data_IF_532705658005
#
_entry.id   IF_532705658005
#
_cell.length_a   1.000
_cell.length_b   1.000
_cell.length_c   1.000
_cell.angle_alpha   90.00
_cell.angle_beta   90.00
_cell.angle_gamma   90.00
#
_symmetry.space_group_name_H-M   'P 1'
#
loop_
_entity.id
_entity.type
_entity.pdbx_description
1 polymer ?
#
# COMPACT_ATOMS: atom_id res chain seq x y z
N UNK A 1 4.57 36.58 14.92
CA UNK A 1 5.22 36.17 14.36
C UNK A 1 5.99 35.05 14.70
N UNK A 2 6.70 34.87 15.58
CA UNK A 2 7.43 33.48 15.95
C UNK A 2 6.93 31.93 15.78
N UNK A 3 5.27 32.47 16.41
CA UNK A 3 4.83 31.13 16.13
C UNK A 3 3.84 30.69 14.64
N UNK A 4 3.99 31.31 13.87
CA UNK A 4 3.55 31.80 12.42
C UNK A 4 4.87 31.18 11.57
N UNK A 5 5.93 31.25 12.41
CA UNK A 5 7.48 30.80 11.81
C UNK A 5 7.71 29.40 12.39
N UNK A 6 7.26 28.95 13.57
CA UNK A 6 7.65 27.65 13.92
C UNK A 6 6.52 26.86 13.00
N UNK A 7 5.45 27.34 12.95
CA UNK A 7 4.29 26.58 12.15
C UNK A 7 5.00 26.53 10.61
N UNK A 8 5.79 27.85 10.10
CA UNK A 8 6.36 27.54 8.76
C UNK A 8 7.45 26.13 8.67
N UNK A 9 8.01 26.41 9.51
CA UNK A 9 9.03 25.40 10.14
C UNK A 9 8.52 23.66 10.10
N UNK A 10 7.45 23.56 10.81
CA UNK A 10 6.98 22.12 10.80
C UNK A 10 6.38 21.92 9.60
N UNK A 11 5.43 22.48 9.12
CA UNK A 11 4.97 22.52 7.70
C UNK A 11 5.90 22.05 6.33
N UNK A 12 7.26 22.83 6.66
CA UNK A 12 8.45 22.33 5.55
C UNK A 12 8.91 21.19 5.91
N UNK A 13 9.38 20.66 7.33
CA UNK A 13 9.68 19.32 7.51
C UNK A 13 8.27 18.20 7.28
N UNK A 14 7.46 18.11 7.78
CA UNK A 14 6.37 17.02 6.89
C UNK A 14 6.39 17.21 5.57
N UNK A 15 7.09 18.18 4.60
CA UNK A 15 6.49 17.97 3.54
C UNK A 15 7.86 17.62 2.80
N UNK A 16 8.77 17.92 3.28
CA UNK A 16 10.04 17.33 2.57
C UNK A 16 10.37 15.57 3.75
N UNK A 17 9.72 15.26 4.76
CA UNK A 17 9.41 14.13 5.24
C UNK A 17 8.69 13.18 4.22
N UNK A 18 7.64 13.66 3.84
CA UNK A 18 6.48 13.04 2.66
C UNK A 18 7.29 12.86 1.47
N UNK A 19 8.12 13.24 0.92
CA UNK A 19 8.73 13.64 -0.67
C UNK A 19 9.63 12.53 -0.20
N UNK A 20 10.68 12.53 0.91
CA UNK A 20 11.56 11.83 1.40
C UNK A 20 11.04 9.98 1.24
N UNK A 21 10.18 9.73 1.53
CA UNK A 21 9.07 8.55 2.42
C UNK A 21 8.46 8.50 0.68
N UNK A 22 7.38 8.92 0.51
CA UNK A 22 6.61 8.51 -0.96
C UNK A 22 7.43 8.82 -1.97
N UNK A 23 8.32 9.79 -2.62
CA UNK A 23 8.78 9.66 -3.94
C UNK A 23 10.29 9.65 -4.23
N UNK A 24 11.20 9.43 -2.72
CA UNK A 24 12.65 9.28 -2.90
C UNK A 24 13.29 10.66 -2.88
N UNK A 25 12.91 11.75 -2.09
CA UNK A 25 13.84 13.16 -2.14
C UNK A 25 15.23 12.89 -1.43
N UNK A 26 16.20 12.82 -2.16
CA UNK A 26 17.26 12.36 -1.29
C UNK A 26 18.15 13.44 -0.35
N UNK A 27 18.51 13.26 0.54
CA UNK A 27 19.02 13.85 1.13
C UNK A 27 20.47 14.56 0.86
N UNK A 28 20.51 15.80 0.50
CA UNK A 28 22.44 16.44 0.71
C UNK A 28 23.39 16.20 1.56
N UNK A 29 24.11 15.58 1.40
CA UNK A 29 25.12 14.72 2.46
C UNK A 29 26.01 16.13 2.95
N UNK A 30 25.82 17.14 1.86
CA UNK A 30 26.82 18.55 1.98
C UNK A 30 25.75 19.72 2.56
N UNK A 31 24.97 19.57 2.91
CA UNK A 31 23.85 20.72 3.60
C UNK A 31 24.15 21.90 2.04
N UNK A 32 24.33 21.59 0.86
CA UNK A 32 24.33 22.51 -0.34
C UNK A 32 22.80 22.98 -0.58
N UNK A 33 22.07 23.94 0.05
CA UNK A 33 20.65 24.17 -0.05
C UNK A 33 20.41 24.84 -1.46
N UNK A 34 21.69 25.03 -2.22
CA UNK A 34 20.95 25.38 -3.62
C UNK A 34 20.39 24.36 -4.97
N UNK A 35 20.85 23.00 -4.49
CA UNK A 35 20.80 22.03 -5.04
C UNK A 35 19.47 21.51 -4.91
N UNK A 36 19.10 21.36 -4.02
CA UNK A 36 18.07 20.61 -2.92
C UNK A 36 16.77 21.33 -3.62
N UNK A 37 16.55 22.68 -3.97
CA UNK A 37 15.54 23.57 -4.57
C UNK A 37 14.94 22.39 -5.52
N UNK A 38 16.28 22.58 -6.55
CA UNK A 38 15.21 21.47 -8.17
C UNK A 38 15.11 20.51 -7.85
N UNK A 39 15.93 19.91 -6.90
CA UNK A 39 15.12 18.57 -7.08
C UNK A 39 13.84 18.47 -5.75
N UNK A 40 13.39 19.35 -5.10
CA UNK A 40 12.47 19.37 -3.89
C UNK A 40 11.09 19.50 -5.19
N UNK A 41 11.42 20.92 -6.23
CA UNK A 41 10.56 21.17 -6.91
C UNK A 41 10.18 20.29 -7.81
N UNK A 42 11.09 19.28 -8.83
CA UNK A 42 11.08 18.04 -9.28
C UNK A 42 9.97 16.99 -8.50
N UNK A 43 10.18 16.78 -7.59
CA UNK A 43 9.58 15.16 -6.54
C UNK A 43 7.86 15.95 -6.16
N UNK A 44 7.68 17.37 -6.11
CA UNK A 44 6.31 17.75 -6.45
C UNK A 44 5.67 17.99 -7.34
N UNK A 45 6.29 18.15 -8.21
CA UNK A 45 5.52 18.33 -9.75
C UNK A 45 5.24 16.51 -9.89
N UNK A 46 6.19 15.49 -9.68
CA UNK A 46 6.34 14.34 -9.70
C UNK A 46 4.96 14.00 -9.19
N UNK A 47 4.56 14.05 -7.59
CA UNK A 47 3.50 13.62 -6.68
C UNK A 47 1.91 14.70 -7.45
N UNK A 48 2.61 15.84 -7.82
CA UNK A 48 0.89 16.52 -8.81
C UNK A 48 0.60 15.59 -9.81
N UNK A 49 1.69 14.95 -10.43
CA UNK A 49 1.03 14.04 -12.02
C UNK A 49 0.69 12.90 -11.49
N UNK A 50 1.43 12.08 -10.60
CA UNK A 50 0.65 11.16 -10.11
C UNK A 50 -0.90 11.26 -9.35
N UNK A 51 -0.75 12.02 -8.46
CA UNK A 51 -2.23 12.78 -8.06
C UNK A 51 -3.16 13.65 -9.05
N UNK A 52 -3.22 13.77 -10.33
CA UNK A 52 -3.39 14.29 -11.11
C UNK A 52 -3.70 15.84 -10.94
N UNK A 53 -3.17 16.49 -9.93
CA UNK A 53 -3.34 18.05 -9.84
C UNK A 53 -2.36 18.69 -11.05
N UNK A 54 -2.74 20.47 -10.41
CA UNK A 54 -1.63 20.87 -11.70
C UNK A 54 -0.52 21.00 -11.09
N UNK A 55 0.11 20.37 -12.61
CA UNK A 55 1.56 20.74 -12.01
C UNK A 55 2.49 21.69 -12.11
N UNK A 56 2.15 22.93 -11.25
CA UNK A 56 2.59 23.42 -10.24
C UNK A 56 4.46 23.41 -10.32
N UNK A 57 4.94 22.73 -9.83
CA UNK A 57 6.34 22.09 -8.96
C UNK A 57 6.26 23.03 -7.38
N UNK A 58 4.62 23.67 -6.73
CA UNK A 58 4.38 24.39 -5.66
C UNK A 58 3.72 23.67 -4.36
N UNK A 59 3.45 23.90 -3.89
CA UNK A 59 3.28 22.98 -2.07
C UNK A 59 1.39 24.66 -2.65
N UNK A 60 0.61 24.15 -3.25
CA UNK A 60 -1.05 24.97 -3.35
C UNK A 60 -1.80 24.38 -2.31
N UNK A 61 -2.98 24.43 -2.11
CA UNK A 61 -3.90 24.12 -0.94
C UNK A 61 -4.45 22.49 -1.63
N UNK A 62 -4.62 22.11 -2.66
CA UNK A 62 -4.72 20.89 -3.09
C UNK A 62 -3.31 20.33 -2.67
N UNK A 63 -2.69 20.62 -3.41
CA UNK A 63 -1.16 20.09 -3.28
C UNK A 63 -0.84 19.15 -1.42
N UNK A 64 -1.46 20.59 -0.89
CA UNK A 64 -1.56 20.26 1.08
C UNK A 64 -2.18 19.74 1.39
N UNK A 65 -3.46 19.29 0.71
CA UNK A 65 -4.78 18.75 1.28
C UNK A 65 -4.44 17.13 0.78
N UNK A 66 -4.19 16.78 -0.34
CA UNK A 66 -3.96 15.26 -0.69
C UNK A 66 -2.61 14.78 0.36
N UNK A 67 -1.15 15.61 0.55
CA UNK A 67 -0.45 15.22 1.28
C UNK A 67 -0.57 15.05 2.55
N UNK A 68 -1.80 15.83 2.90
CA UNK A 68 -1.91 16.02 4.59
C UNK A 68 -3.21 14.57 5.20
N UNK A 69 -3.62 13.93 3.96
CA UNK A 69 -4.69 13.31 4.39
C UNK A 69 -4.22 11.42 4.31
N UNK A 70 -4.44 10.75 5.94
CA UNK A 70 -3.72 9.69 5.50
C UNK A 70 -4.22 8.66 4.46
N UNK A 71 -2.48 7.73 4.63
CA UNK A 71 -2.77 6.86 3.73
C UNK A 71 -1.63 5.30 4.24
N UNK A 72 -1.75 4.61 2.82
CA UNK A 72 -0.60 3.42 2.74
C UNK A 72 0.91 4.23 2.91
N UNK A 73 1.46 3.55 3.36
CA UNK A 73 2.99 3.87 3.53
C UNK A 73 4.18 3.59 2.43
N UNK A 74 3.60 2.84 1.32
CA UNK A 74 4.57 2.12 0.49
C UNK A 74 4.43 3.51 -0.87
N UNK A 75 6.01 3.32 -1.27
CA UNK A 75 6.34 4.45 -1.94
C UNK A 75 5.40 4.36 -3.20
N UNK A 76 5.39 5.45 -3.58
CA UNK A 76 4.30 6.52 -4.67
C UNK A 76 4.66 5.97 -6.16
N UNK A 77 6.46 6.18 -6.16
CA UNK A 77 6.99 6.21 -7.52
C UNK A 77 8.38 4.73 -6.95
N UNK A 78 8.38 4.30 -8.17
CA UNK A 78 9.70 3.10 -8.44
C UNK A 78 11.28 3.97 -8.01
N UNK A 79 12.08 3.33 -7.06
CA UNK A 79 13.67 2.76 -7.84
C UNK A 79 13.56 1.72 -6.84
N UNK A 80 13.09 0.73 -7.67
CA UNK A 80 13.03 -0.54 -7.67
C UNK A 80 13.69 -0.67 -8.89
N UNK A 81 14.97 -1.12 -8.72
CA UNK A 81 15.83 -2.07 -9.05
C UNK A 81 15.15 -3.13 -9.78
N UNK A 82 14.90 -3.33 -11.11
CA UNK A 82 15.10 -4.91 -11.71
C UNK A 82 14.14 -5.45 -11.73
N UNK A 83 13.25 -5.65 -10.72
CA UNK A 83 12.80 -6.89 -10.77
C UNK A 83 10.86 -6.35 -11.29
N UNK A 84 10.74 -7.09 -12.41
CA UNK A 84 9.62 -7.46 -12.80
C UNK A 84 8.33 -7.39 -11.59
N UNK A 85 7.10 -6.92 -11.65
CA UNK A 85 6.02 -7.16 -10.98
C UNK A 85 5.95 -8.17 -10.44
N UNK A 86 6.90 -8.67 -9.22
CA UNK A 86 6.29 -9.99 -8.42
C UNK A 86 5.54 -10.46 -8.17
N UNK A 87 5.27 -11.37 -8.07
CA UNK A 87 3.89 -12.43 -7.52
C UNK A 87 4.39 -13.96 -7.10
N UNK A 88 3.63 -14.12 -6.36
CA UNK A 88 3.41 -15.60 -5.77
C UNK A 88 3.49 -16.55 -7.10
N UNK A 89 4.73 -17.54 -7.35
CA UNK A 89 4.37 -18.55 -7.85
C UNK A 89 4.05 -19.82 -7.60
N UNK A 90 2.52 -19.33 -6.49
CA UNK A 90 1.34 -20.13 -6.25
C UNK A 90 0.44 -19.46 -6.12
N UNK A 91 -1.05 -20.43 -6.01
CA UNK A 91 -2.18 -19.99 -6.01
C UNK A 91 -2.92 -20.25 -4.68
N UNK A 92 -2.11 -20.93 -3.82
CA UNK A 92 -2.41 -20.98 -2.07
C UNK A 92 -1.13 -19.94 -1.46
N UNK A 93 -1.94 -18.88 -1.08
CA UNK A 93 -1.00 -18.17 -0.06
C UNK A 93 -1.62 -18.42 1.43
N UNK A 94 -0.82 -18.70 2.18
CA UNK A 94 -0.57 -19.14 3.59
C UNK A 94 -0.51 -17.50 3.91
N UNK A 95 -1.52 -17.20 5.52
CA UNK A 95 -0.64 -15.61 6.11
C UNK A 95 -0.98 -16.27 7.74
N UNK A 96 -0.65 -15.57 8.42
CA UNK A 96 -0.99 -15.87 9.95
C UNK A 96 -0.36 -14.45 10.74
N UNK A 97 -1.14 -14.27 11.97
CA UNK A 97 -0.68 -13.41 12.76
C UNK A 97 0.12 -13.54 13.57
N UNK A 98 1.38 -12.17 13.57
CA UNK A 98 1.96 -11.85 14.57
C UNK A 98 1.87 -11.34 15.88
N UNK A 99 0.92 -10.02 16.01
CA UNK A 99 0.10 -9.12 16.69
C UNK A 99 -0.90 -9.15 16.44
N UNK A 100 -1.68 -8.64 17.17
CA UNK A 100 -3.11 -8.09 16.75
C UNK A 100 -2.98 -7.15 17.85
N UNK A 101 -3.94 -5.74 17.45
CA UNK A 101 -4.34 -4.77 17.94
C UNK A 101 -5.41 -5.13 18.87
N UNK A 102 -5.43 -4.02 19.96
CA UNK A 102 -6.16 -4.01 20.85
C UNK A 102 -7.43 -3.25 20.94
N UNK A 103 -7.99 -2.38 19.45
CA UNK A 103 -8.97 -2.11 19.50
C UNK A 103 -9.83 -2.62 18.90
N UNK A 104 -10.31 -3.40 18.60
CA UNK A 104 -11.15 -4.93 18.06
C UNK A 104 -10.75 -6.16 18.85
N UNK A 105 -11.72 -6.77 19.30
CA UNK A 105 -11.73 -7.55 19.38
C UNK A 105 -11.12 -8.84 18.45
N UNK A 106 -10.08 -9.96 18.96
CA UNK A 106 -10.19 -10.89 17.82
C UNK A 106 -10.76 -11.90 16.69
N UNK A 107 -11.55 -11.83 16.88
CA UNK A 107 -12.57 -12.66 16.14
C UNK A 107 -13.60 -11.66 15.06
N UNK A 108 -13.52 -10.26 15.47
CA UNK A 108 -13.52 -8.90 14.50
C UNK A 108 -12.25 -9.04 13.90
N UNK A 109 -11.04 -8.95 14.47
CA UNK A 109 -9.90 -8.79 13.62
C UNK A 109 -9.94 -9.89 12.45
N UNK A 110 -9.75 -10.98 12.87
CA UNK A 110 -9.78 -12.45 12.58
C UNK A 110 -10.96 -12.31 10.70
N UNK A 111 -12.45 -11.74 11.45
CA UNK A 111 -13.03 -11.87 10.12
C UNK A 111 -13.14 -11.01 9.26
N UNK A 112 -12.40 -9.31 9.85
CA UNK A 112 -12.25 -8.21 8.54
C UNK A 112 -11.13 -8.27 7.77
N UNK A 113 -9.64 -9.35 8.35
CA UNK A 113 -8.64 -9.39 7.68
C UNK A 113 -9.05 -10.67 6.64
N UNK A 114 -9.83 -11.69 7.14
CA UNK A 114 -10.37 -12.80 6.15
C UNK A 114 -11.40 -12.40 4.84
N UNK A 115 -11.76 -11.08 5.19
CA UNK A 115 -12.56 -10.23 4.39
C UNK A 115 -11.89 -9.82 2.73
N UNK A 116 -11.00 -8.93 3.98
CA UNK A 116 -10.06 -8.46 2.70
C UNK A 116 -9.24 -9.56 2.21
N UNK A 117 -9.11 -10.67 2.45
CA UNK A 117 -8.73 -11.37 1.62
C UNK A 117 -9.53 -12.09 0.68
N UNK A 118 -10.89 -12.03 0.81
CA UNK A 118 -11.73 -12.71 -0.17
C UNK A 118 -12.45 -11.94 -0.92
N UNK A 119 -11.62 -10.43 -1.01
CA UNK A 119 -12.04 -9.25 -2.08
C UNK A 119 -11.08 -9.71 -3.42
N UNK A 120 -9.59 -10.07 -2.90
CA UNK A 120 -8.53 -11.14 -4.08
C UNK A 120 -9.09 -12.21 -4.64
N UNK A 121 -9.06 -12.98 -3.38
CA UNK A 121 -10.16 -14.39 -4.03
C UNK A 121 -10.73 -14.22 -5.07
N UNK A 122 -12.11 -13.85 -4.72
CA UNK A 122 -13.07 -13.52 -5.72
C UNK A 122 -12.55 -12.99 -7.23
N UNK A 123 -11.56 -12.12 -7.04
CA UNK A 123 -11.01 -11.36 -8.14
C UNK A 123 -9.86 -12.25 -9.16
N UNK A 124 -9.57 -13.65 -8.53
CA UNK A 124 -8.72 -13.85 -8.86
C UNK A 124 -8.22 -15.67 -8.99
N UNK A 125 -7.06 -16.63 -9.21
CA UNK A 125 -7.04 -17.82 -9.03
C UNK A 125 -6.90 -17.94 -7.43
N UNK A 126 -6.48 -17.21 -6.62
CA UNK A 126 -5.70 -17.43 -5.38
C UNK A 126 -6.98 -18.50 -4.25
N UNK A 127 -6.16 -18.51 -3.46
CA UNK A 127 -6.50 -19.27 -2.21
C UNK A 127 -5.91 -18.42 -0.84
N UNK A 128 -6.65 -17.97 0.20
CA UNK A 128 -5.95 -17.86 1.17
C UNK A 128 -6.26 -18.74 2.13
N UNK A 129 -5.13 -19.06 3.10
CA UNK A 129 -5.28 -20.31 4.12
C UNK A 129 -4.68 -19.47 5.49
N UNK A 130 -5.43 -19.18 6.62
CA UNK A 130 -4.30 -19.18 7.92
C UNK A 130 -3.66 -20.38 8.40
N UNK A 131 -2.62 -20.09 8.81
CA UNK A 131 -1.25 -21.09 9.18
C UNK A 131 -1.24 -20.86 10.70
N UNK A 132 -1.24 -22.51 11.01
CA UNK A 132 -0.33 -22.00 12.51
C UNK A 132 0.89 -22.59 12.40
N UNK A 133 1.54 -22.65 11.38
CA UNK A 133 2.33 -23.11 11.44
C UNK A 133 3.45 -21.47 11.58
N UNK A 134 4.82 -21.60 11.93
CA UNK A 134 5.71 -21.08 12.79
C UNK A 134 6.22 -19.47 11.44
N UNK A 135 6.21 -19.93 10.02
CA UNK A 135 6.33 -18.59 9.01
C UNK A 135 4.97 -19.31 8.13
N UNK A 136 4.67 -17.85 7.03
CA UNK A 136 3.74 -18.00 6.33
C UNK A 136 4.04 -16.98 5.21
N UNK A 137 3.26 -16.98 4.16
CA UNK A 137 4.05 -16.22 2.81
C UNK A 137 3.49 -14.98 3.33
N UNK A 138 2.37 -14.37 4.42
CA UNK A 138 2.06 -13.13 4.51
C UNK A 138 2.00 -12.95 5.96
N UNK A 139 2.87 -12.62 6.56
CA UNK A 139 2.90 -11.73 8.18
C UNK A 139 2.15 -10.97 8.26
N UNK A 140 0.89 -10.64 9.47
CA UNK A 140 -0.24 -9.55 9.79
C UNK A 140 0.31 -9.09 10.96
N UNK A 141 0.88 -8.03 11.12
CA UNK A 141 1.26 -7.34 12.49
C UNK A 141 1.11 -6.17 12.73
N UNK A 142 0.18 -5.90 13.96
CA UNK A 142 -0.43 -4.57 14.38
C UNK A 142 1.25 -4.25 15.59
N UNK A 143 1.68 -2.95 15.00
CA UNK A 143 2.62 -2.88 16.04
C UNK A 143 3.06 -1.05 15.84
N UNK A 144 3.29 -0.43 16.46
CA UNK A 144 4.03 0.92 16.36
C UNK A 144 4.97 1.06 16.17
N UNK A 145 5.93 0.09 15.85
CA UNK A 145 7.07 0.26 15.03
C UNK A 145 7.79 -1.13 15.27
N UNK A 146 8.51 -1.71 14.88
CA UNK A 146 9.97 -2.74 14.59
C UNK A 146 10.66 -3.07 13.42
N UNK A 147 10.73 -2.49 12.57
CA UNK A 147 11.11 -2.47 11.04
C UNK A 147 12.54 -1.17 10.86
N UNK A 148 13.10 -1.24 9.63
CA UNK A 148 13.75 -0.33 8.82
C UNK A 148 12.57 0.58 8.27
N UNK A 149 11.25 0.59 8.27
CA UNK A 149 10.26 1.43 7.98
C UNK A 149 9.36 2.20 8.73
N UNK A 150 10.16 2.66 10.15
CA UNK A 150 8.98 3.46 11.41
C UNK A 150 7.65 3.86 10.99
N UNK A 151 6.81 3.55 11.52
CA UNK A 151 5.10 4.39 11.33
C UNK A 151 5.71 6.07 12.01
N UNK A 152 4.73 6.97 11.23
CA UNK A 152 5.04 8.53 11.99
C UNK A 152 4.35 9.07 12.93
N UNK A 153 3.52 7.97 13.49
CA UNK A 153 2.19 7.81 14.78
C UNK A 153 1.03 8.47 14.24
N UNK A 154 0.28 8.97 14.76
CA UNK A 154 -1.81 8.94 14.26
C UNK A 154 -1.67 10.11 13.50
N UNK A 155 -2.39 9.64 12.35
CA UNK A 155 -3.28 10.11 11.19
C UNK A 155 -2.33 10.60 10.03
N UNK A 156 -1.52 10.09 9.35
CA UNK A 156 -0.51 9.56 8.45
C UNK A 156 -0.48 8.62 7.67
N UNK A 157 0.36 7.38 8.17
CA UNK A 157 0.29 6.40 7.50
C UNK A 157 0.04 5.06 8.28
N UNK A 158 -0.91 5.10 7.71
CA UNK A 158 -2.08 4.08 8.37
C UNK A 158 -1.69 2.27 8.39
N UNK A 159 -0.65 2.24 7.34
CA UNK A 159 -0.26 0.83 7.27
C UNK A 159 0.87 0.53 5.94
N UNK A 160 1.58 -0.45 5.73
CA UNK A 160 2.35 -0.86 4.32
C UNK A 160 2.04 -2.18 4.70
N UNK A 161 3.10 -2.72 2.79
CA UNK A 161 3.22 -4.37 2.49
C UNK A 161 4.12 -4.06 1.98
N UNK A 162 5.14 -5.37 2.02
CA UNK A 162 5.93 -5.54 1.07
C UNK A 162 5.30 -6.68 0.12
N UNK A 163 6.13 -6.25 -1.20
CA UNK A 163 5.53 -6.97 -2.56
C UNK A 163 6.25 -8.65 -2.46
N UNK A 164 5.33 -9.53 -3.10
CA UNK A 164 6.03 -10.95 -2.68
C UNK A 164 7.43 -11.04 -2.95
N UNK A 165 7.66 -12.28 -1.94
CA UNK A 165 9.14 -12.47 -2.10
C UNK A 165 9.05 -13.38 -1.16
N UNK A 166 10.73 -13.97 -1.05
CA UNK A 166 10.97 -14.87 0.56
C UNK A 166 11.50 -13.71 1.70
N UNK A 167 11.21 -14.30 2.68
CA UNK A 167 11.72 -13.31 4.18
C UNK A 167 10.90 -12.68 4.42
N UNK A 168 10.62 -11.15 4.50
CA UNK A 168 9.82 -10.18 4.87
C UNK A 168 8.84 -9.95 3.72
N UNK A 169 9.21 -10.78 2.58
CA UNK A 169 8.17 -10.72 1.14
C UNK A 169 7.00 -10.33 1.38
N UNK A 170 5.48 -10.13 1.11
CA UNK A 170 4.19 -10.21 1.57
C UNK A 170 4.00 -9.97 3.05
N UNK A 171 4.83 -9.76 3.82
CA UNK A 171 4.56 -9.17 5.09
C UNK A 171 3.52 -7.99 5.23
N UNK A 172 2.54 -7.86 5.99
CA UNK A 172 1.59 -6.27 5.81
C UNK A 172 1.87 -6.04 7.75
N UNK A 173 2.17 -4.77 7.64
CA UNK A 173 2.23 -3.89 8.81
C UNK A 173 1.05 -3.05 8.99
N UNK A 174 0.30 -2.35 9.82
CA UNK A 174 -0.88 -1.97 10.54
C UNK A 174 -0.40 -1.04 11.52
N UNK A 175 -0.33 0.34 11.62
CA UNK A 175 0.16 1.26 12.50
C UNK A 175 -1.01 1.02 13.86
N UNK A 176 -0.11 0.14 14.99
CA UNK A 176 -0.90 0.59 16.17
C UNK A 176 -1.28 1.62 16.84
N UNK A 177 -0.57 2.47 16.74
CA UNK A 177 -0.64 4.10 17.26
C UNK A 177 -2.10 4.69 16.35
N UNK A 178 -2.65 3.84 15.08
CA UNK A 178 -4.19 4.46 14.51
C UNK A 178 -5.49 3.48 15.32
N UNK A 179 -6.20 4.02 15.57
CA UNK A 179 -7.76 3.50 16.32
C UNK A 179 -8.01 2.79 15.12
N UNK A 180 -8.36 1.76 15.49
CA UNK A 180 -8.89 0.93 14.25
C UNK A 180 -10.40 -0.15 14.42
N UNK A 181 -11.12 0.17 13.11
CA UNK A 181 -12.73 0.46 13.94
C UNK A 181 -13.06 -0.54 12.41
N UNK A 182 -14.37 -1.28 12.93
CA UNK A 182 -15.23 -1.82 11.90
C UNK A 182 -16.25 -1.41 11.31
N UNK A 183 -16.43 0.15 11.73
CA UNK A 183 -17.27 0.49 11.54
C UNK A 183 -17.18 1.83 9.93
N UNK A 184 -18.13 2.93 9.79
CA UNK A 184 -17.69 3.91 8.79
C UNK A 184 -17.07 5.00 10.21
N UNK A 185 -17.00 5.37 11.09
CA UNK A 185 -15.98 6.34 11.69
C UNK A 185 -14.81 5.58 11.92
N UNK A 186 -13.73 6.43 12.01
CA UNK A 186 -12.17 6.17 11.72
C UNK A 186 -11.41 5.59 11.21
N UNK A 187 -10.71 4.57 11.22
CA UNK A 187 -9.87 3.73 9.98
C UNK A 187 -10.48 2.40 9.99
N UNK A 188 -10.97 2.13 8.86
CA UNK A 188 -11.89 0.69 8.30
C UNK A 188 -10.57 0.08 8.27
N UNK A 189 -10.85 -0.91 9.29
CA UNK A 189 -9.26 -1.91 8.81
C UNK A 189 -9.37 -3.21 7.38
N UNK A 190 -11.16 -3.34 7.35
CA UNK A 190 -10.95 -3.91 6.22
C UNK A 190 -11.16 -3.64 4.85
N UNK A 191 -11.01 -1.75 4.75
CA UNK A 191 -10.31 -1.22 3.54
C UNK A 191 -9.25 -1.37 3.89
N UNK A 192 -8.13 -1.13 4.70
CA UNK A 192 -6.95 -0.90 4.88
C UNK A 192 -6.26 -1.87 4.47
N UNK A 193 -6.65 -3.16 5.33
CA UNK A 193 -6.03 -4.20 5.10
C UNK A 193 -6.64 -4.95 3.34
N UNK A 194 -7.25 -4.11 3.08
CA UNK A 194 -7.47 -5.29 1.43
C UNK A 194 -6.53 -4.44 0.77
N UNK A 195 -6.29 -2.88 0.87
CA UNK A 195 -5.57 -2.26 0.12
C UNK A 195 -4.14 -2.73 0.19
N UNK A 196 -3.60 -3.08 1.60
CA UNK A 196 -1.89 -3.28 1.70
C UNK A 196 -2.13 -4.85 0.99
N UNK A 197 -3.12 -6.10 1.31
CA UNK A 197 -3.07 -7.09 0.58
C UNK A 197 -3.09 -7.28 -0.83
N UNK A 198 -3.41 -5.96 -1.46
CA UNK A 198 -3.00 -5.66 -2.97
C UNK A 198 -1.28 -5.57 -3.32
N UNK A 199 -1.04 -5.23 -2.16
CA UNK A 199 0.62 -5.25 -2.18
C UNK A 199 1.25 -6.07 -2.28
N UNK A 200 0.62 -6.87 -1.11
CA UNK A 200 1.22 -8.23 -0.62
C UNK A 200 1.00 -9.51 -2.03
N UNK A 201 -0.13 -9.07 -2.67
CA UNK A 201 -0.38 -9.59 -4.10
C UNK A 201 0.80 -9.60 -5.08
N UNK A 202 1.48 -8.09 -5.24
CA UNK A 202 2.25 -7.52 -6.41
C UNK A 202 1.69 -6.18 -7.40
N UNK A 203 0.34 -5.83 -6.66
CA UNK A 203 -0.02 -4.58 -7.09
C UNK A 203 0.46 -3.19 -6.57
N UNK A 204 0.62 -2.06 -7.44
CA UNK A 204 1.41 -0.93 -7.13
C UNK A 204 0.04 -0.14 -6.58
N UNK A 205 0.62 0.79 -6.50
CA UNK A 205 -0.53 2.06 -5.99
C UNK A 205 -1.30 2.44 -7.53
N UNK A 206 -2.21 2.96 -7.87
CA UNK A 206 -2.91 3.84 -9.08
C UNK A 206 -2.92 4.63 -8.86
N UNK A 207 -3.18 5.32 -9.71
CA UNK A 207 -3.65 6.93 -10.20
C UNK A 207 -5.31 7.33 -9.86
N UNK A 208 -5.91 5.98 -10.25
CA UNK A 208 -7.27 6.16 -10.22
C UNK A 208 -8.21 6.46 -9.26
N UNK A 209 -8.92 7.56 -8.69
CA UNK A 209 -8.97 7.56 -7.07
C UNK A 209 -10.05 6.50 -6.78
N UNK A 210 -10.77 5.75 -7.87
CA UNK A 210 -11.75 4.84 -7.76
C UNK A 210 -11.39 3.20 -7.23
N UNK A 211 -9.85 3.40 -7.07
CA UNK A 211 -9.07 2.23 -7.35
C UNK A 211 -8.60 2.06 -5.81
N UNK A 212 -9.02 0.66 -5.33
CA UNK A 212 -8.58 0.31 -3.83
C UNK A 212 -7.48 0.48 -3.90
N UNK A 213 -6.37 0.53 -4.79
CA UNK A 213 -4.83 1.17 -4.49
C UNK A 213 -4.65 2.42 -5.01
N UNK A 214 -5.31 2.84 -4.64
CA UNK A 214 -5.33 4.44 -4.54
C UNK A 214 -4.59 4.49 -3.35
N UNK A 215 -3.40 5.47 -3.17
CA UNK A 215 -2.50 5.90 -1.71
C UNK A 215 -3.41 6.06 -0.50
N UNK A 216 -4.43 7.45 -0.76
CA UNK A 216 -5.55 7.63 0.10
C UNK A 216 -6.04 7.08 0.52
N UNK A 217 -5.87 7.15 1.92
CA UNK A 217 -7.37 6.67 2.85
C UNK A 217 -8.51 6.97 2.19
N UNK A 218 -9.84 6.27 1.88
CA UNK A 218 -10.83 6.70 1.49
C UNK A 218 -12.03 5.96 2.35
N UNK A 219 -12.84 6.22 3.08
CA UNK A 219 -14.25 5.74 3.92
C UNK A 219 -14.92 4.58 2.52
N UNK A 220 -15.09 3.77 3.31
CA UNK A 220 -15.76 2.34 2.38
C UNK A 220 -16.67 3.46 2.01
N UNK A 221 -17.81 3.60 0.78
CA UNK A 221 -18.83 4.35 0.54
C UNK A 221 -19.87 3.30 -0.48
N UNK A 222 -19.16 2.07 -0.39
CA UNK A 222 -20.08 1.57 -2.07
C UNK A 222 -19.70 -0.40 -1.67
N UNK A 223 -21.07 -0.56 -2.30
CA UNK A 223 -20.97 -2.25 -2.20
C UNK A 223 -19.88 -3.17 -3.06
N UNK A 224 -19.19 -2.15 -3.57
CA UNK A 224 -17.77 -2.92 -4.21
C UNK A 224 -16.67 -2.22 -4.22
N UNK A 225 -15.77 -2.84 -3.17
CA UNK A 225 -14.34 -2.06 -2.94
C UNK A 225 -13.26 -2.22 -4.24
N UNK A 226 -13.50 -3.13 -5.09
CA UNK A 226 -12.61 -3.21 -6.46
C UNK A 226 -12.98 -1.89 -7.55
N UNK A 227 -12.40 -1.60 -8.04
CA UNK A 227 -12.59 -0.63 -9.35
C UNK A 227 -12.09 -1.73 -10.08
N UNK A 228 -12.93 -1.76 -11.61
CA UNK A 228 -12.34 -2.42 -12.80
C UNK A 228 -10.85 -2.72 -12.96
N UNK A 229 -10.34 -1.49 -13.03
CA UNK A 229 -8.37 -1.37 -12.81
C UNK A 229 -8.28 -2.50 -11.87
N UNK A 230 -8.56 -2.48 -10.64
CA UNK A 230 -7.77 -3.77 -9.71
C UNK A 230 -8.17 -4.52 -10.41
N UNK A 231 -9.58 -5.12 -10.54
CA UNK A 231 -9.57 -6.34 -10.95
C UNK A 231 -9.19 -7.04 -12.57
N UNK A 232 -8.68 -5.69 -13.33
CA UNK A 232 -7.92 -6.08 -14.44
C UNK A 232 -6.34 -6.79 -14.25
N UNK A 233 -6.13 -5.76 -13.46
CA UNK A 233 -4.65 -5.96 -12.89
C UNK A 233 -4.00 -7.38 -11.94
N UNK A 234 -4.86 -7.32 -10.65
CA UNK A 234 -5.03 -8.60 -10.13
C UNK A 234 -4.89 -9.93 -10.93
N UNK A 235 -6.36 -10.00 -11.88
CA UNK A 235 -6.12 -10.65 -13.30
C UNK A 235 -4.94 -11.36 -13.95
N UNK A 236 -4.03 -10.03 -14.20
CA UNK A 236 -2.85 -9.93 -15.30
C UNK A 236 -1.90 -11.06 -14.00
N UNK A 237 -1.87 -10.81 -13.15
CA UNK A 237 -0.73 -11.53 -12.10
C UNK A 237 -1.12 -13.16 -11.80
N UNK A 238 -2.47 -13.05 -12.03
CA UNK A 238 -2.85 -14.42 -11.15
C UNK A 238 -3.83 -14.95 -12.43
N UNK A 239 -3.95 -14.75 -13.35
CA UNK A 239 -4.61 -15.31 -14.53
C UNK A 239 -4.34 -17.10 -14.24
N UNK A 240 -5.64 -17.81 -14.58
CA UNK A 240 -5.21 -19.18 -14.63
C UNK A 240 -4.60 -19.59 -16.35
N UNK A 241 -3.08 -19.61 -16.10
CA UNK A 241 -2.51 -20.00 -17.10
C UNK A 241 -3.08 -21.97 -17.11
N UNK A 242 -4.37 -22.41 -18.07
CA UNK A 242 -4.62 -23.34 -18.39
C UNK A 242 -3.32 -23.32 -19.54
N UNK A 243 -2.34 -24.40 -19.30
CA UNK A 243 -1.23 -24.39 -19.92
C UNK A 243 -1.74 -25.05 -21.32
N UNK A 244 -1.53 -24.18 -22.31
CA UNK A 244 -2.12 -24.59 -23.77
C UNK A 244 -1.09 -26.04 -23.97
N UNK A 245 -1.76 -27.12 -23.40
CA UNK A 245 -1.95 -27.99 -24.00
C UNK A 245 -1.34 -28.26 -25.75
N UNK A 246 -0.32 -28.03 -26.27
CA UNK A 246 -0.20 -28.07 -27.67
C UNK A 246 -0.77 -29.06 -28.60
N UNK A 247 -1.63 -28.41 -29.79
CA UNK A 247 -2.51 -29.31 -30.15
C UNK A 247 -2.06 -30.50 -30.91
N UNK A 248 -0.67 -30.80 -30.89
CA UNK A 248 0.15 -31.45 -30.99
C UNK A 248 0.06 -33.13 -30.39
N UNK A 249 -0.85 -33.27 -29.61
CA UNK A 249 -1.18 -34.46 -28.76
C UNK A 249 -2.86 -34.64 -29.09
N UNK A 250 -3.34 -34.22 -30.13
CA UNK A 250 -4.78 -34.79 -30.00
C UNK A 250 -5.35 -35.78 -31.36
N UNK A 251 -3.96 -36.21 -32.06
CA UNK A 251 -3.73 -37.06 -33.46
C UNK A 251 -3.02 -38.24 -32.86
N UNK A 252 -3.37 -39.35 -31.86
CA UNK A 252 -3.42 -40.62 -32.15
C UNK A 252 -4.68 -41.41 -31.30
N UNK A 253 -5.60 -41.03 -31.91
CA UNK A 253 -6.89 -42.34 -31.61
C UNK A 253 -8.11 -42.17 -32.80
N UNK A 254 -7.48 -42.28 -33.99
CA UNK A 254 -7.94 -42.73 -35.29
C UNK A 254 -7.29 -43.38 -35.38
#
# INVERSE_FOLDING_TARGET
KQVACLCSILCRLFMQDYLQHYYHLQNDPLGRMKRSGLSFTSKVKDMQIFFGLNVSGRLDSDTLEVMRSPRCGVPDVEEYSHAQTTRWNKNVITYRYLLYTRDLPRSTVDSLIESAFSVWARASSLTFVRSNTRNADIMVEFATHGDLFPFDGPGRTLAHAFGPGSGIGGDTHFDDAERWTAGETGFNLFVVAAHEFGHALGLKHSRNRESLMFPNYKPFRSANLLSSEDVASIKALYSKHFGCIPESYQRSSK
#
